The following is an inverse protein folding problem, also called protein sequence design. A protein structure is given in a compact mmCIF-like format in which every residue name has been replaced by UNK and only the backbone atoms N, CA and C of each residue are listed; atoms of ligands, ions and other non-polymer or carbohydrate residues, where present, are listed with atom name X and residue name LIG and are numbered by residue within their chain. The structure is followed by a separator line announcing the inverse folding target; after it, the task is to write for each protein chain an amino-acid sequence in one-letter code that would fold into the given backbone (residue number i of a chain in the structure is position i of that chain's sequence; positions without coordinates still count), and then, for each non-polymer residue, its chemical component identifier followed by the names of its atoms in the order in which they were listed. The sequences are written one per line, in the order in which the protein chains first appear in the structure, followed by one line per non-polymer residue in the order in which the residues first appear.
data_IF_766521068513
#
_entry.id   IF_766521068513
#
_cell.length_a   1.000
_cell.length_b   1.000
_cell.length_c   1.000
_cell.angle_alpha   90.00
_cell.angle_beta   90.00
_cell.angle_gamma   90.00
#
_symmetry.space_group_name_H-M   'P 1'
#
loop_
_entity.id
_entity.type
_entity.pdbx_description
1 polymer ?
#
# COMPACT_ATOMS: atom_id res chain seq x y z
N UNK A 1 11.34 14.32 10.28
CA UNK A 1 10.08 14.50 11.00
C UNK A 1 9.08 13.88 10.92
N UNK A 2 8.48 13.40 11.81
CA UNK A 2 7.12 12.01 11.61
C UNK A 2 6.07 13.05 11.75
N UNK A 3 5.07 13.02 10.78
CA UNK A 3 3.98 13.45 10.62
C UNK A 3 2.96 12.71 12.06
N UNK A 4 2.24 13.47 12.68
CA UNK A 4 1.65 12.69 13.62
C UNK A 4 0.66 12.27 12.78
N UNK A 5 -0.42 11.67 13.52
CA UNK A 5 -1.91 11.14 13.22
C UNK A 5 -2.72 11.52 13.15
N UNK A 6 -3.62 11.79 12.18
CA UNK A 6 -4.55 12.28 12.05
C UNK A 6 -5.69 11.76 13.29
N UNK A 7 -6.62 12.07 13.91
CA UNK A 7 -7.84 11.98 14.68
C UNK A 7 -8.49 11.14 14.04
N UNK A 8 -8.97 9.91 14.47
CA UNK A 8 -10.56 9.25 14.10
C UNK A 8 -9.75 8.62 12.81
N UNK A 9 -8.93 8.88 12.38
CA UNK A 9 -8.36 7.39 11.36
C UNK A 9 -7.63 6.39 11.92
N UNK A 10 -8.44 5.52 12.09
CA UNK A 10 -8.33 3.96 12.67
C UNK A 10 -8.11 2.87 11.51
N UNK A 11 -6.99 1.76 11.90
CA UNK A 11 -7.13 0.63 10.89
C UNK A 11 -8.93 -0.33 10.99
N UNK A 12 -9.07 -0.11 12.13
CA UNK A 12 -10.40 -1.05 12.21
C UNK A 12 -9.96 -1.83 11.66
N UNK A 13 -11.04 -2.59 10.61
CA UNK A 13 -10.69 -3.67 10.00
C UNK A 13 -10.23 -3.92 9.16
N UNK A 14 -9.96 -2.88 8.43
CA UNK A 14 -9.00 -2.99 7.42
C UNK A 14 -7.23 -3.24 7.93
N UNK A 15 -7.10 -4.36 7.01
CA UNK A 15 -5.38 -5.32 6.83
C UNK A 15 -5.12 -5.42 5.66
N UNK A 16 -5.06 -4.16 4.62
CA UNK A 16 -4.13 -4.44 3.40
C UNK A 16 -3.23 -3.96 3.17
N UNK A 17 -2.99 -3.19 4.10
CA UNK A 17 -0.89 -2.87 4.52
C UNK A 17 -0.48 -4.11 5.27
N UNK A 18 -1.21 -4.61 6.06
CA UNK A 18 -0.46 -6.06 6.64
C UNK A 18 -0.69 -7.40 5.64
N UNK A 19 -1.39 -7.15 4.39
CA UNK A 19 -1.40 -8.18 3.49
C UNK A 19 0.17 -7.85 2.47
N UNK A 20 0.06 -6.54 1.56
CA UNK A 20 0.97 -6.43 0.74
C UNK A 20 2.22 -6.03 0.82
N UNK A 21 2.75 -5.35 2.47
CA UNK A 21 3.96 -5.38 3.19
C UNK A 21 5.04 -6.35 3.09
N UNK A 22 5.96 -6.38 2.55
CA UNK A 22 7.00 -7.46 3.05
C UNK A 22 7.43 -6.82 4.31
N UNK A 23 7.78 -7.93 5.45
CA UNK A 23 8.01 -8.49 6.47
C UNK A 23 9.41 -9.29 6.79
N UNK A 24 10.45 -9.04 6.76
CA UNK A 24 11.68 -9.62 6.90
C UNK A 24 12.15 -9.18 8.31
N UNK A 25 12.04 -9.02 9.59
CA UNK A 25 12.69 -8.24 10.74
C UNK A 25 12.66 -9.96 11.94
N UNK A 26 13.59 -9.25 12.84
CA UNK A 26 13.67 -9.98 13.69
C UNK A 26 12.61 -10.39 14.46
N UNK A 27 11.60 -9.23 14.96
CA UNK A 27 10.45 -10.15 15.86
C UNK A 27 9.16 -10.34 14.84
N UNK A 28 9.09 -10.36 13.36
CA UNK A 28 8.16 -10.68 12.12
C UNK A 28 8.79 -10.84 11.54
N UNK A 29 8.68 -12.32 10.11
CA UNK A 29 9.13 -12.34 8.98
C UNK A 29 6.98 -12.77 8.54
N UNK A 30 7.11 -12.51 7.58
CA UNK A 30 5.91 -12.79 6.28
C UNK A 30 6.27 -12.38 5.38
N UNK A 31 5.98 -13.50 4.32
CA UNK A 31 6.13 -13.36 2.93
C UNK A 31 4.78 -12.14 2.15
N UNK A 32 5.43 -11.69 1.33
CA UNK A 32 5.23 -10.45 0.64
C UNK A 32 3.48 -11.00 0.06
N UNK A 33 2.50 -10.62 0.00
CA UNK A 33 1.44 -10.63 -0.67
C UNK A 33 0.33 -11.47 0.23
N UNK A 34 1.17 -12.03 1.40
CA UNK A 34 0.73 -13.21 2.66
C UNK A 34 -0.13 -12.22 3.50
N UNK A 35 -1.66 -12.43 4.03
CA UNK A 35 -1.93 -11.83 5.18
C UNK A 35 -1.39 -12.54 6.11
N UNK A 36 -0.91 -10.88 7.02
CA UNK A 36 -0.59 -11.29 8.40
C UNK A 36 -1.14 -12.40 9.42
N UNK A 37 -0.74 -13.02 9.87
CA UNK A 37 -1.27 -14.47 10.44
C UNK A 37 -1.60 -13.92 11.99
N UNK A 38 -0.96 -12.85 12.25
CA UNK A 38 -2.00 -11.97 13.43
C UNK A 38 -3.53 -11.04 12.77
N UNK A 39 -3.84 -11.42 11.46
CA UNK A 39 -5.06 -10.92 11.03
C UNK A 39 -5.82 -11.20 10.60
N UNK A 40 -7.22 -11.18 10.80
CA UNK A 40 -7.96 -11.87 10.23
C UNK A 40 -8.59 -10.74 9.11
N UNK A 41 -9.11 -11.21 8.14
CA UNK A 41 -9.43 -10.46 6.81
C UNK A 41 -10.73 -9.82 7.33
N UNK A 42 -11.07 -8.92 6.87
CA UNK A 42 -12.13 -7.72 7.25
C UNK A 42 -12.16 -7.29 8.99
N UNK A 43 -11.41 -7.95 9.40
CA UNK A 43 -11.71 -7.90 11.54
C UNK A 43 -10.37 -7.18 12.06
N UNK A 44 -8.97 -7.14 11.29
CA UNK A 44 -8.27 -6.50 11.63
C UNK A 44 -7.23 -7.59 12.37
N UNK A 45 -5.81 -6.57 13.18
CA UNK A 45 -5.31 -7.32 14.34
C UNK A 45 -5.59 -8.04 15.30
N UNK A 46 -5.76 -9.24 15.52
CA UNK A 46 -6.28 -9.72 16.78
C UNK A 46 -5.13 -9.28 17.92
N UNK A 47 -3.70 -9.61 17.82
CA UNK A 47 -2.85 -9.02 18.88
C UNK A 47 -2.29 -7.30 18.25
N UNK A 48 -3.39 -6.98 18.09
CA UNK A 48 -3.50 -5.13 17.95
C UNK A 48 -2.53 -4.18 19.23
N UNK A 49 -3.18 -4.74 19.97
CA UNK A 49 -2.63 -4.35 21.67
C UNK A 49 -0.94 -4.61 21.89
N UNK A 50 -0.97 -5.45 21.64
CA UNK A 50 0.58 -6.19 21.94
C UNK A 50 1.36 -6.32 20.71
N UNK A 51 0.98 -5.97 19.80
CA UNK A 51 1.44 -5.65 18.55
C UNK A 51 3.30 -5.80 18.23
N UNK A 52 3.78 -6.86 17.43
CA UNK A 52 5.42 -5.95 17.35
C UNK A 52 5.46 -4.60 17.21
N UNK A 53 7.23 -4.09 17.08
CA UNK A 53 7.50 -2.49 16.71
C UNK A 53 7.07 -2.14 16.01
N UNK A 54 7.56 -3.05 14.85
CA UNK A 54 7.64 -2.61 13.70
C UNK A 54 6.19 -2.30 13.14
N UNK A 55 4.95 -2.88 13.68
CA UNK A 55 4.11 -2.83 13.00
C UNK A 55 3.19 -1.58 14.27
N UNK A 56 3.87 -0.91 15.12
CA UNK A 56 3.83 0.40 15.88
C UNK A 56 4.01 1.70 14.84
N UNK A 57 5.54 1.09 14.34
CA UNK A 57 5.81 2.71 13.84
C UNK A 57 5.49 2.61 12.02
N UNK A 58 4.37 1.62 11.55
CA UNK A 58 4.33 2.20 10.38
C UNK A 58 2.67 2.64 10.22
N UNK A 59 2.57 3.32 9.54
CA UNK A 59 1.46 4.05 8.88
C UNK A 59 0.97 4.04 7.72
N UNK A 60 0.40 3.86 6.47
CA UNK A 60 -0.31 4.61 5.57
C UNK A 60 -0.46 5.47 5.46
N UNK A 61 -0.47 6.64 4.41
CA UNK A 61 -0.32 7.98 4.32
C UNK A 61 -1.79 8.78 4.75
N UNK A 62 -3.29 7.62 4.47
CA UNK A 62 -4.47 8.40 4.92
C UNK A 62 -4.22 8.00 6.42
N UNK A 63 -3.88 7.29 6.87
CA UNK A 63 -3.65 7.69 8.44
C UNK A 63 -3.07 9.23 8.99
N UNK A 64 -2.25 9.59 8.21
CA UNK A 64 -1.08 10.99 8.37
C UNK A 64 -0.83 12.07 7.58
N UNK A 65 -2.47 12.21 6.46
CA UNK A 65 -2.44 13.05 5.81
C UNK A 65 -4.00 13.31 5.44
N UNK A 66 -4.28 14.30 5.10
CA UNK A 66 -5.63 14.54 4.96
C UNK A 66 -6.26 14.54 3.28
N UNK A 67 -6.31 12.98 3.63
CA UNK A 67 -7.70 12.40 2.27
C UNK A 67 -8.25 12.08 2.57
N UNK A 68 -9.59 12.05 1.46
CA UNK A 68 -11.08 11.00 1.95
C UNK A 68 -10.84 10.32 2.47
N UNK A 69 -12.20 9.57 2.82
CA UNK A 69 -12.40 8.98 3.82
C UNK A 69 -12.55 7.20 2.98
N UNK A 70 -12.62 7.98 1.41
CA UNK A 70 -12.62 7.09 0.44
C UNK A 70 -11.27 6.51 -0.11
N UNK A 71 -10.12 7.00 0.22
CA UNK A 71 -8.60 6.95 0.25
C UNK A 71 -8.39 5.81 1.44
N UNK A 72 -9.19 5.10 2.26
CA UNK A 72 -8.82 4.10 2.83
C UNK A 72 -8.40 2.83 2.20
N UNK A 73 -7.47 2.27 2.67
CA UNK A 73 -6.89 1.24 1.25
C UNK A 73 -8.26 -0.03 1.27
N UNK A 74 -8.87 -0.45 2.10
CA UNK A 74 -9.66 -1.46 1.75
C UNK A 74 -11.16 -1.04 0.98
N UNK A 75 -11.28 0.50 0.95
CA UNK A 75 -12.33 1.10 0.17
C UNK A 75 -11.58 1.09 -1.34
N UNK A 76 -10.55 1.93 -1.55
CA UNK A 76 -9.89 2.32 -2.54
C UNK A 76 -9.53 1.01 -3.68
N UNK A 77 -8.76 0.01 -2.24
CA UNK A 77 -7.94 -1.19 -2.94
C UNK A 77 -6.43 -0.35 -2.84
N UNK A 78 -6.11 0.78 -2.56
CA UNK A 78 -4.58 1.32 -2.86
C UNK A 78 -4.40 1.27 -1.88
N UNK A 79 -2.91 1.21 -1.52
CA UNK A 79 -2.18 1.45 -0.54
C UNK A 79 -1.11 2.45 -0.62
N UNK A 80 -1.79 4.08 -0.36
CA UNK A 80 -0.43 5.03 -0.38
C UNK A 80 0.46 4.95 0.57
N UNK A 81 2.05 5.35 0.41
CA UNK A 81 2.90 5.49 1.29
C UNK A 81 4.33 5.98 0.21
N UNK A 82 4.92 7.10 1.29
CA UNK A 82 6.08 7.45 0.73
C UNK A 82 7.29 6.12 0.46
N UNK A 83 7.97 6.51 -0.16
CA UNK A 83 9.26 5.33 -0.12
C UNK A 83 10.35 6.68 0.73
N UNK A 84 10.35 5.93 1.99
CA UNK A 84 11.85 6.40 2.36
C UNK A 84 11.01 8.04 2.80
N UNK A 85 11.61 8.83 3.81
CA UNK A 85 11.32 10.17 4.67
C UNK A 85 11.96 11.29 3.52
N UNK A 86 13.23 10.65 2.48
CA UNK A 86 13.63 12.01 1.78
C UNK A 86 13.55 12.04 0.32
N UNK A 87 12.55 10.84 0.00
CA UNK A 87 12.85 10.71 -1.71
C UNK A 87 11.54 11.09 -2.42
N UNK A 88 11.02 11.97 -1.75
CA UNK A 88 10.22 12.49 -2.17
C UNK A 88 8.91 11.91 -3.70
N UNK A 89 8.91 10.71 -3.35
CA UNK A 89 8.09 10.00 -3.90
C UNK A 89 7.17 9.31 -3.11
N UNK A 90 6.04 9.70 -3.66
CA UNK A 90 4.82 8.54 -3.33
C UNK A 90 4.37 7.00 -3.96
N UNK A 91 4.35 6.22 -3.10
CA UNK A 91 3.71 4.92 -4.03
C UNK A 91 2.44 4.97 -4.16
N UNK A 92 1.80 4.32 -5.25
CA UNK A 92 0.52 4.03 -4.63
C UNK A 92 0.38 2.30 -5.17
N UNK A 93 0.63 1.55 -4.21
CA UNK A 93 0.51 0.36 -3.96
C UNK A 93 -0.81 -0.25 -4.62
N UNK A 94 -1.47 -0.69 -5.94
CA UNK A 94 -2.59 -0.68 -6.29
C UNK A 94 -2.88 -2.27 -5.92
N UNK A 95 -3.12 -2.44 -4.77
CA UNK A 95 -3.67 -3.83 -4.10
C UNK A 95 -4.45 -4.77 -5.09
N UNK A 96 -5.69 -4.49 -5.65
CA UNK A 96 -6.52 -5.01 -7.01
C UNK A 96 -6.99 -3.74 -7.62
N UNK A 97 -7.53 -3.78 -8.75
CA UNK A 97 -8.23 -2.95 -9.38
C UNK A 97 -9.42 -2.66 -9.04
N UNK A 98 -9.58 -1.60 -9.00
CA UNK A 98 -11.06 -0.86 -8.41
C UNK A 98 -11.88 0.41 -9.66
N UNK A 99 -12.67 0.23 -9.84
CA UNK A 99 -13.83 1.79 -9.88
C UNK A 99 -12.70 3.14 -9.46
N UNK A 100 -12.01 3.16 -8.55
CA UNK A 100 -11.23 3.93 -7.42
C UNK A 100 -10.18 4.96 -9.05
N UNK A 101 -9.67 3.33 -9.91
CA UNK A 101 -8.39 4.09 -10.77
C UNK A 101 -8.88 4.86 -11.79
N UNK A 102 -10.10 5.23 -12.22
CA UNK A 102 -10.48 6.12 -12.98
C UNK A 102 -11.61 7.21 -12.05
N UNK A 103 -11.26 7.42 -10.87
CA UNK A 103 -12.44 8.49 -10.17
C UNK A 103 -11.10 9.91 -10.44
N UNK A 104 -12.71 10.90 -10.23
CA UNK A 104 -11.68 12.19 -9.90
C UNK A 104 -10.91 12.48 -8.94
N UNK A 105 -11.19 11.69 -8.34
CA UNK A 105 -10.82 11.69 -6.55
C UNK A 105 -8.79 11.64 -7.03
N UNK A 106 -8.94 10.61 -7.64
CA UNK A 106 -7.54 9.89 -7.71
C UNK A 106 -6.84 10.98 -8.59
N UNK A 107 -7.22 11.30 -9.60
CA UNK A 107 -6.97 12.62 -10.75
C UNK A 107 -6.07 13.58 -10.10
N UNK A 108 -7.14 14.08 -8.71
CA UNK A 108 -7.47 15.17 -8.58
C UNK A 108 -6.30 15.37 -7.51
N UNK A 109 -6.26 14.38 -6.57
CA UNK A 109 -4.88 14.11 -5.93
C UNK A 109 -3.49 13.78 -6.22
N UNK A 110 -3.38 12.94 -7.01
CA UNK A 110 -2.24 12.91 -7.83
C UNK A 110 -1.70 14.36 -8.56
N UNK A 111 -2.60 14.87 -9.11
CA UNK A 111 -2.51 16.26 -9.57
C UNK A 111 -1.90 17.13 -8.77
N UNK A 112 -2.31 16.96 -7.83
CA UNK A 112 -2.13 17.87 -6.77
C UNK A 112 -1.02 17.58 -6.07
N UNK A 113 -0.11 16.22 -5.64
CA UNK A 113 0.96 16.11 -5.72
C UNK A 113 2.43 16.72 -6.87
N UNK A 114 1.71 16.06 -7.80
CA UNK A 114 2.48 16.79 -9.01
C UNK A 114 2.90 17.97 -8.93
N UNK A 115 1.63 18.88 -8.66
CA UNK A 115 1.56 20.47 -8.47
C UNK A 115 2.59 20.86 -7.62
N UNK A 116 2.67 20.26 -6.17
CA UNK A 116 4.04 20.55 -4.84
C UNK A 116 5.19 19.68 -5.62
N UNK A 117 5.81 19.02 -6.77
CA UNK A 117 7.05 18.86 -7.09
C UNK A 117 7.14 17.50 -6.56
N UNK A 118 6.26 16.34 -5.71
CA UNK A 118 6.17 15.30 -5.48
C UNK A 118 6.57 14.44 -7.03
N UNK A 119 7.15 13.21 -6.91
CA UNK A 119 7.04 12.38 -7.55
C UNK A 119 6.04 10.96 -7.21
N UNK A 120 5.62 10.66 -8.10
CA UNK A 120 4.14 9.74 -8.03
C UNK A 120 4.93 8.45 -8.79
N UNK A 121 5.11 7.02 -7.93
CA UNK A 121 4.98 5.98 -8.44
C UNK A 121 4.10 4.63 -8.20
N UNK A 122 3.80 3.69 -9.14
CA UNK A 122 2.74 2.76 -8.96
C UNK A 122 3.40 1.73 -8.63
N UNK A 123 2.37 0.61 -7.99
CA UNK A 123 2.94 -0.65 -7.68
C UNK A 123 2.24 -1.63 -7.90
N UNK A 124 2.46 -2.74 -7.96
CA UNK A 124 1.47 -4.26 -8.25
C UNK A 124 1.74 -5.10 -7.55
N UNK A 125 1.21 -6.25 -6.68
CA UNK A 125 1.39 -7.45 -6.08
C UNK A 125 2.24 -8.09 -6.98
N UNK A 126 2.79 -9.14 -7.06
CA UNK A 126 3.00 -10.78 -7.66
C UNK A 126 2.12 -11.16 -6.70
N UNK A 127 3.09 -12.72 -7.68
CA UNK A 127 2.36 -13.92 -6.79
C UNK A 127 2.69 -14.12 -5.25
N UNK A 128 2.35 -14.66 -3.97
CA UNK A 128 2.52 -14.63 -2.84
C UNK A 128 4.02 -15.19 -2.60
N UNK A 129 4.80 -14.47 -1.94
CA UNK A 129 6.34 -14.73 -1.89
C UNK A 129 7.16 -14.32 -2.62
N UNK A 130 6.36 -13.02 -3.50
CA UNK A 130 7.30 -12.38 -4.32
C UNK A 130 7.24 -10.72 -3.96
N UNK A 131 7.92 -10.03 -4.50
CA UNK A 131 8.57 -8.70 -4.53
C UNK A 131 7.28 -8.18 -5.05
N UNK A 132 7.05 -6.96 -4.99
CA UNK A 132 6.04 -6.25 -5.81
C UNK A 132 6.87 -5.33 -7.05
N UNK A 133 6.15 -5.69 -8.35
CA UNK A 133 6.84 -4.33 -9.09
C UNK A 133 6.20 -3.24 -8.68
N UNK A 134 7.30 -1.96 -9.42
CA UNK A 134 7.03 -0.59 -9.15
C UNK A 134 7.96 -0.04 -10.25
N UNK A 135 7.38 1.10 -10.78
CA UNK A 135 7.92 2.18 -11.55
C UNK A 135 7.48 3.43 -10.84
N UNK A 136 8.06 4.63 -10.92
CA UNK A 136 7.99 5.93 -11.35
C UNK A 136 7.45 6.75 -12.36
N UNK A 137 6.25 6.87 -12.14
CA UNK A 137 5.29 7.32 -13.11
C UNK A 137 4.70 8.81 -13.46
N UNK A 138 5.49 9.93 -12.86
CA UNK A 138 5.82 10.96 -12.95
C UNK A 138 5.43 11.56 -14.17
N UNK A 139 6.55 11.14 -14.88
CA UNK A 139 6.65 11.93 -16.49
C UNK A 139 5.65 11.33 -17.03
N UNK A 140 5.34 10.21 -17.16
CA UNK A 140 4.28 8.98 -17.65
C UNK A 140 2.94 9.42 -17.74
N UNK A 141 2.31 10.01 -16.39
CA UNK A 141 1.37 11.12 -16.20
C UNK A 141 1.17 11.74 -16.42
N UNK A 142 2.43 12.89 -16.37
CA UNK A 142 2.01 14.71 -16.02
C UNK A 142 1.23 15.48 -17.91
N UNK A 143 1.23 14.72 -19.17
CA UNK A 143 0.74 15.41 -20.05
C UNK A 143 -0.48 15.33 -19.85
N UNK A 144 -1.16 14.40 -19.37
CA UNK A 144 -2.94 14.03 -19.06
C UNK A 144 -2.92 14.98 -17.78
N UNK A 145 -2.42 15.29 -16.54
CA UNK A 145 -2.43 16.07 -15.48
C UNK A 145 -2.42 17.52 -15.97
N UNK A 146 -1.40 17.84 -16.81
CA UNK A 146 -1.34 19.10 -17.17
C UNK A 146 -2.72 19.52 -18.67
N UNK A 147 -3.07 19.00 -19.04
CA UNK A 147 -4.30 18.95 -19.64
C UNK A 147 -5.34 19.12 -18.78
N UNK A 148 -5.54 18.62 -18.01
CA UNK A 148 -6.59 18.48 -17.03
C UNK A 148 -7.31 17.59 -17.08
N UNK A 149 -7.02 16.68 -18.29
CA UNK A 149 -7.74 14.93 -18.96
C UNK A 149 -7.67 13.87 -17.30
N UNK A 150 -8.93 13.47 -17.10
CA UNK A 150 -8.90 12.60 -15.99
C UNK A 150 -9.01 11.65 -16.87
N UNK A 151 -9.47 11.32 -17.90
CA UNK A 151 -9.83 9.64 -19.02
C UNK A 151 -8.05 9.56 -19.57
N UNK A 152 -7.71 10.65 -19.77
CA UNK A 152 -5.94 9.99 -20.60
C UNK A 152 -5.43 10.04 -19.41
N UNK A 153 -5.86 10.55 -18.36
CA UNK A 153 -4.98 9.95 -17.23
C UNK A 153 -5.45 8.60 -16.42
N UNK A 154 -6.51 8.10 -16.16
CA UNK A 154 -7.08 6.75 -16.15
C UNK A 154 -6.55 5.81 -17.08
N UNK A 155 -6.49 6.09 -18.52
CA UNK A 155 -5.91 5.35 -19.12
C UNK A 155 -4.54 4.93 -19.59
N UNK A 156 -3.69 6.01 -18.96
CA UNK A 156 -2.52 6.13 -18.34
C UNK A 156 -1.41 5.09 -17.35
N UNK A 157 -2.62 5.59 -16.26
CA UNK A 157 -2.44 4.69 -15.20
C UNK A 157 -3.01 3.40 -15.55
N UNK A 158 -3.89 2.26 -16.21
CA UNK A 158 -3.94 1.51 -16.40
C UNK A 158 -3.13 0.53 -17.17
N UNK A 159 -2.42 1.35 -18.32
CA UNK A 159 -1.21 0.89 -18.69
C UNK A 159 -0.14 1.06 -18.25
N UNK A 160 -0.05 1.71 -17.38
CA UNK A 160 1.47 1.61 -16.32
C UNK A 160 0.99 -0.17 -15.25
N UNK A 161 -0.05 -0.11 -15.19
CA UNK A 161 -0.24 -1.49 -14.39
C UNK A 161 -0.47 -2.54 -15.17
N UNK A 162 -0.62 -2.61 -16.09
CA UNK A 162 -0.72 -3.70 -17.39
C UNK A 162 0.69 -3.91 -17.37
N UNK A 163 1.64 -2.95 -17.95
CA UNK A 163 3.31 -3.37 -17.77
C UNK A 163 4.11 -3.78 -16.69
N UNK A 164 3.56 -3.13 -15.48
CA UNK A 164 3.68 -3.42 -14.11
C UNK A 164 3.67 -5.22 -13.91
N UNK A 165 2.64 -5.69 -14.21
CA UNK A 165 2.07 -6.96 -14.20
C UNK A 165 2.90 -8.03 -15.09
N UNK A 166 3.71 -7.64 -16.15
CA UNK A 166 4.60 -8.45 -16.93
C UNK A 166 5.82 -8.83 -16.80
N UNK A 167 5.87 -8.25 -15.38
CA UNK A 167 7.12 -8.10 -14.65
C UNK A 167 7.71 -9.97 -14.43
N UNK A 168 9.14 -10.02 -14.42
CA UNK A 168 9.56 -11.36 -14.15
C UNK A 168 9.74 -11.14 -12.82
N UNK A 169 8.45 -11.70 -11.86
CA UNK A 169 8.87 -12.32 -10.20
C UNK A 169 9.52 -12.28 -9.66
N UNK A 170 10.44 -11.89 -9.07
CA UNK A 170 11.46 -12.67 -8.11
C UNK A 170 10.66 -12.87 -6.83
N UNK A 171 11.24 -14.39 -6.24
CA UNK A 171 10.93 -14.70 -5.16
C UNK A 171 11.62 -13.79 -3.91
N UNK A 172 10.85 -13.41 -2.69
CA UNK A 172 11.04 -12.86 -1.59
C UNK A 172 12.32 -13.32 -0.39
N UNK A 173 12.38 -14.55 -0.55
CA UNK A 173 12.64 -15.53 0.54
C UNK A 173 12.38 -15.88 1.86
N UNK A 174 11.20 -15.40 2.13
CA UNK A 174 10.96 -14.96 3.73
C UNK A 174 10.35 -16.38 3.48
N UNK A 175 10.38 -16.46 5.17
CA UNK A 175 9.99 -18.06 5.58
C UNK A 175 9.06 -17.32 6.96
N UNK A 176 8.05 -17.63 7.18
CA UNK A 176 7.04 -16.46 7.75
C UNK A 176 7.34 -17.04 9.67
N UNK A 177 7.26 -15.86 10.28
CA UNK A 177 7.43 -15.86 11.67
C UNK A 177 7.32 -15.00 12.36
N UNK A 178 6.50 -15.27 13.70
CA UNK A 178 5.38 -14.24 14.27
C UNK A 178 6.28 -15.20 15.91
N UNK A 179 7.27 -13.87 16.59
CA UNK A 179 7.37 -13.73 17.77
C UNK A 179 5.85 -13.27 19.05
N UNK A 180 4.82 -13.71 18.39
CA UNK A 180 3.88 -13.33 19.51
C UNK A 180 2.88 -14.48 19.56
N UNK A 181 3.61 -16.01 20.74
CA UNK A 181 2.86 -17.11 20.45
C UNK A 181 1.49 -17.29 21.34
N UNK A 182 1.20 -16.71 22.18
CA UNK A 182 -0.12 -16.40 22.51
C UNK A 182 -1.36 -15.22 21.95
N UNK A 183 -1.94 -16.05 20.09
CA UNK A 183 -2.66 -15.32 18.98
C UNK A 183 -4.05 -16.54 19.41
N UNK A 184 -5.64 -15.83 19.20
CA UNK A 184 -6.26 -17.17 19.28
C UNK A 184 -6.38 -17.28 18.40
N UNK A 185 -5.72 -17.27 17.18
CA UNK A 185 -5.77 -18.12 16.01
C UNK A 185 -4.83 -18.72 15.57
N UNK A 186 -3.39 -19.22 16.14
CA UNK A 186 -2.49 -19.66 15.60
C UNK A 186 -2.84 -20.62 14.48
N UNK A 187 -2.37 -20.83 13.28
CA UNK A 187 -2.83 -21.81 12.72
C UNK A 187 -1.65 -23.20 13.02
N UNK A 188 -2.24 -24.19 12.53
CA UNK A 188 -1.60 -25.73 12.91
C UNK A 188 -0.29 -25.53 12.06
N UNK A 189 1.07 -26.04 12.80
CA UNK A 189 2.63 -26.71 12.05
C UNK A 189 1.86 -27.71 11.12
N UNK A 190 2.87 -27.10 10.01
CA UNK A 190 2.91 -28.16 8.74
C UNK A 190 3.00 -29.43 9.19
#
# INVERSE_FOLDING_TARGET
MSLPLLPGRECGGCVECCRVIPLNLPELAKPTGQLCAYCVDGAGCGVHAIRPQTCRTWFCLWRVVELSDDWRPDRCRIVVRPDGIEDGVITLFVVRRSDFLASLELFGVVAGWLAEGIEVALSVPGPVGTYPARAVVTEWLRPAVEAGDPEDFARRVIQSLDRLEQHDWQSDGITARYAVEEHPFTPPEP
#
